data_IF_827762818538
#
_entry.id   IF_827762818538
#
_cell.length_a   1.000
_cell.length_b   1.000
_cell.length_c   1.000
_cell.angle_alpha   90.00
_cell.angle_beta   90.00
_cell.angle_gamma   90.00
#
_symmetry.space_group_name_H-M   'P 1'
#
loop_
_entity.id
_entity.type
_entity.pdbx_description
1 polymer ?
#
# COMPACT_ATOMS: atom_id res chain seq x y z
N UNK A 1 7.75 0.64 -9.51
CA UNK A 1 8.58 2.28 -9.54
C UNK A 1 8.79 2.12 -8.04
N UNK A 2 9.79 2.83 -7.68
CA UNK A 2 9.90 3.47 -5.57
C UNK A 2 8.69 4.36 -5.63
N UNK A 3 7.63 4.90 -4.62
CA UNK A 3 7.37 6.06 -4.20
C UNK A 3 8.59 6.53 -3.94
N UNK A 4 8.82 8.46 -4.17
CA UNK A 4 9.30 9.16 -3.16
C UNK A 4 8.45 9.57 -2.07
N UNK A 5 9.33 10.19 -1.17
CA UNK A 5 8.58 10.86 -0.07
C UNK A 5 7.42 12.17 0.23
N UNK A 6 7.57 12.08 -0.97
CA UNK A 6 6.50 13.96 -1.62
C UNK A 6 4.67 12.95 -2.23
N UNK A 7 5.30 11.75 -2.65
CA UNK A 7 4.03 10.97 -3.47
C UNK A 7 3.32 9.99 -2.07
N UNK A 8 4.03 9.62 -0.72
CA UNK A 8 3.53 8.94 0.01
C UNK A 8 2.84 10.10 1.04
N UNK A 9 3.72 11.09 1.32
CA UNK A 9 2.77 12.30 1.84
C UNK A 9 1.79 13.26 1.45
N UNK A 10 1.76 13.73 0.13
CA UNK A 10 0.63 13.95 -1.02
C UNK A 10 -0.32 13.12 -0.72
N UNK A 11 -0.33 11.92 -0.53
CA UNK A 11 -1.19 10.55 -1.05
C UNK A 11 -2.53 11.08 -0.51
N UNK A 12 -3.65 11.34 -0.97
CA UNK A 12 -5.06 11.82 -0.45
C UNK A 12 -6.00 10.73 -0.23
N UNK A 13 -6.56 10.54 0.63
CA UNK A 13 -8.32 9.62 0.39
C UNK A 13 -8.93 9.35 -0.93
N UNK A 14 -9.92 8.67 -1.22
CA UNK A 14 -10.40 8.48 -2.74
C UNK A 14 -11.56 7.90 -1.43
N UNK A 15 -12.55 7.74 -2.55
CA UNK A 15 -13.79 6.51 -2.95
C UNK A 15 -13.73 5.33 -2.38
N UNK A 16 -12.12 4.86 -2.54
CA UNK A 16 -11.67 3.43 -2.50
C UNK A 16 -10.19 3.47 -2.16
N UNK A 17 -10.16 2.47 -1.56
CA UNK A 17 -9.16 1.87 -1.03
C UNK A 17 -7.63 2.23 -2.44
N UNK A 18 -6.70 2.82 -2.27
CA UNK A 18 -5.89 3.08 -2.96
C UNK A 18 -4.32 2.43 -2.60
N UNK A 19 -3.61 1.92 -3.53
CA UNK A 19 -2.44 0.92 -3.05
C UNK A 19 -1.51 1.49 -4.63
N UNK A 20 -0.83 1.95 -3.67
CA UNK A 20 0.46 2.57 -4.71
C UNK A 20 1.29 1.52 -3.82
N UNK A 21 2.35 1.26 -5.20
CA UNK A 21 3.27 0.16 -4.44
C UNK A 21 5.17 0.77 -4.54
N UNK A 22 5.13 0.63 -3.73
CA UNK A 22 6.64 1.02 -3.52
C UNK A 22 7.68 0.25 -4.99
N UNK A 23 7.49 -1.06 -4.58
CA UNK A 23 8.29 -2.19 -5.40
C UNK A 23 8.52 -2.79 -4.33
N UNK A 24 9.16 -4.04 -4.60
CA UNK A 24 10.04 -5.34 -3.65
C UNK A 24 8.05 -5.78 -2.54
N UNK A 25 7.03 -5.66 -3.58
CA UNK A 25 6.01 -5.91 -2.75
C UNK A 25 5.46 -5.47 -1.35
N UNK A 26 6.13 -3.95 -1.47
CA UNK A 26 5.83 -3.21 -0.58
C UNK A 26 4.60 -2.18 -1.13
N UNK A 27 3.87 -1.89 -0.23
CA UNK A 27 2.57 -1.21 -1.00
C UNK A 27 1.91 -0.29 0.33
N UNK A 28 1.79 0.75 -0.33
CA UNK A 28 1.29 2.36 0.61
C UNK A 28 -0.12 2.26 0.49
N UNK A 29 -1.41 1.77 1.67
CA UNK A 29 -2.36 1.98 1.44
C UNK A 29 -3.46 3.02 2.53
N UNK A 30 -3.80 3.42 1.45
CA UNK A 30 -4.98 4.96 1.88
C UNK A 30 -6.22 4.12 1.43
N UNK A 31 -6.75 4.10 3.03
CA UNK A 31 -8.13 4.33 3.05
C UNK A 31 -9.26 5.23 3.05
N UNK A 32 -10.80 4.81 2.73
CA UNK A 32 -11.61 5.94 2.26
C UNK A 32 -11.41 7.23 3.47
N UNK A 33 -11.47 5.79 4.86
CA UNK A 33 -11.63 6.63 6.29
C UNK A 33 -10.58 7.62 7.02
N UNK A 34 -9.61 7.89 6.23
CA UNK A 34 -8.20 8.63 5.82
C UNK A 34 -7.15 7.76 6.73
N UNK A 35 -7.15 6.17 7.20
CA UNK A 35 -5.87 6.19 7.71
C UNK A 35 -5.37 5.37 6.75
N UNK A 36 -3.78 5.46 6.92
CA UNK A 36 -2.37 5.06 5.90
C UNK A 36 -1.78 3.91 6.66
N UNK A 37 -1.66 3.16 5.61
CA UNK A 37 -0.59 1.70 6.53
C UNK A 37 0.46 1.53 5.48
N UNK A 38 1.96 0.82 6.05
CA UNK A 38 2.35 0.15 4.87
C UNK A 38 1.85 -1.37 4.64
N UNK A 39 2.30 -1.88 3.63
CA UNK A 39 1.66 -3.36 3.57
C UNK A 39 2.50 -4.04 2.46
N UNK A 40 3.23 -5.53 3.22
CA UNK A 40 3.65 -6.25 2.37
C UNK A 40 3.25 -7.17 2.18
N UNK A 41 3.18 -7.65 0.58
CA UNK A 41 2.74 -8.58 0.15
C UNK A 41 4.04 -9.69 -0.03
N UNK A 42 3.63 -10.23 1.25
CA UNK A 42 4.77 -11.63 1.43
C UNK A 42 4.06 -13.19 1.20
N UNK A 43 4.76 -13.96 0.92
CA UNK A 43 4.61 -15.14 0.86
C UNK A 43 5.22 -16.14 2.25
N UNK A 44 4.31 -16.78 3.04
CA UNK A 44 4.69 -17.84 3.92
C UNK A 44 4.21 -19.29 3.65
N UNK A 45 5.44 -20.47 3.67
CA UNK A 45 4.83 -21.73 3.79
C UNK A 45 4.12 -21.42 1.94
N UNK A 46 3.88 -21.02 1.33
CA UNK A 46 3.77 -21.33 -0.34
C UNK A 46 2.60 -20.51 -0.45
N UNK A 47 1.30 -19.99 1.00
CA UNK A 47 0.37 -18.80 1.04
C UNK A 47 1.14 -17.75 0.46
N UNK A 48 0.41 -16.84 -0.46
CA UNK A 48 0.57 -15.70 -0.36
C UNK A 48 -0.03 -15.15 0.49
N UNK A 49 0.52 -13.79 1.20
CA UNK A 49 -0.29 -13.43 2.33
C UNK A 49 -1.55 -12.24 1.46
N UNK A 50 -3.07 -12.22 1.53
CA UNK A 50 -3.68 -11.58 0.50
C UNK A 50 -3.55 -10.31 1.06
N UNK A 51 -3.09 -9.60 0.92
CA UNK A 51 -3.67 -8.12 1.28
C UNK A 51 -4.32 -7.66 0.83
N UNK A 52 -5.86 -7.54 1.95
CA UNK A 52 -7.02 -7.56 1.49
C UNK A 52 -7.58 -6.17 0.59
#
# INVERSE_FOLDING_TARGET
>A
MPLNDLESRSAKPGDRLRKPSDGGSLQHWITPDGARRWRLAYRFAGALQRAL
#
